data_IF_193938146769
#
_entry.id   IF_193938146769
#
_cell.length_a   1.000
_cell.length_b   1.000
_cell.length_c   1.000
_cell.angle_alpha   90.00
_cell.angle_beta   90.00
_cell.angle_gamma   90.00
#
_symmetry.space_group_name_H-M   'P 1'
#
loop_
_entity.id
_entity.type
_entity.pdbx_description
1 polymer ?
#
# COMPACT_ATOMS: atom_id res chain seq x y z
N UNK A 1 9.46 15.21 83.17
CA UNK A 1 8.53 16.41 82.08
C UNK A 1 9.39 16.10 80.72
N UNK A 2 9.10 14.78 80.12
CA UNK A 2 9.73 14.71 78.63
C UNK A 2 7.94 14.55 77.81
N UNK A 3 7.63 15.35 76.86
CA UNK A 3 6.00 14.84 76.02
C UNK A 3 7.07 14.32 75.09
N UNK A 4 6.27 12.70 74.58
CA UNK A 4 6.25 12.16 73.33
C UNK A 4 5.66 13.41 72.34
N UNK A 5 6.13 13.08 71.45
CA UNK A 5 5.84 13.61 69.79
C UNK A 5 5.92 12.47 68.67
N UNK A 6 4.57 12.00 68.55
CA UNK A 6 3.84 11.90 67.47
C UNK A 6 4.82 10.98 66.22
N UNK A 7 4.91 9.44 66.24
CA UNK A 7 5.36 9.03 64.83
C UNK A 7 4.45 8.52 63.81
N UNK A 8 3.03 9.19 63.97
CA UNK A 8 1.73 8.70 63.11
C UNK A 8 1.46 9.72 62.24
N UNK A 9 2.13 10.54 61.51
CA UNK A 9 1.60 11.54 60.10
C UNK A 9 2.21 11.24 59.09
N UNK A 10 3.48 10.55 59.16
CA UNK A 10 4.41 10.39 57.97
C UNK A 10 4.05 9.14 57.06
N UNK A 11 3.72 8.39 57.78
CA UNK A 11 3.43 7.17 56.92
C UNK A 11 2.20 7.34 56.36
N UNK A 12 1.22 8.10 56.38
CA UNK A 12 0.02 8.52 55.90
C UNK A 12 0.16 8.94 54.40
N UNK A 13 1.05 10.08 54.71
CA UNK A 13 0.92 10.56 53.66
C UNK A 13 2.03 10.55 52.61
N UNK A 14 2.96 10.02 52.87
CA UNK A 14 3.88 8.81 51.69
C UNK A 14 3.14 7.48 51.32
N UNK A 15 2.12 6.82 51.85
CA UNK A 15 1.03 5.81 51.13
C UNK A 15 0.63 6.54 50.21
N UNK A 16 -0.41 7.45 50.50
CA UNK A 16 -1.21 8.50 49.66
C UNK A 16 -0.51 8.88 48.29
N UNK A 17 0.72 9.36 48.43
CA UNK A 17 1.85 10.31 47.83
C UNK A 17 2.23 8.94 46.62
N UNK A 18 2.35 7.80 47.20
CA UNK A 18 2.84 6.46 46.64
C UNK A 18 1.72 5.93 45.79
N UNK A 19 0.56 6.09 46.11
CA UNK A 19 -0.89 5.58 45.50
C UNK A 19 -1.39 6.73 44.52
N UNK A 20 -1.30 8.16 44.60
CA UNK A 20 -1.87 8.73 43.73
C UNK A 20 -0.49 8.79 42.38
N UNK A 21 0.66 8.84 42.58
CA UNK A 21 1.93 8.40 42.07
C UNK A 21 1.48 7.35 40.84
N UNK A 22 1.06 6.21 41.61
CA UNK A 22 0.96 4.29 40.47
C UNK A 22 -0.31 4.97 40.32
N UNK A 23 -1.56 5.73 40.50
CA UNK A 23 -2.44 6.19 39.61
C UNK A 23 -2.48 6.30 38.03
N UNK A 24 -1.48 7.87 38.25
CA UNK A 24 -0.96 8.97 37.42
C UNK A 24 -0.32 7.56 36.16
N UNK A 25 0.35 6.75 36.74
CA UNK A 25 1.19 5.94 35.73
C UNK A 25 0.07 5.02 34.89
N UNK A 26 -1.48 4.40 35.38
CA UNK A 26 -1.99 3.54 34.92
C UNK A 26 -2.57 4.74 33.90
N UNK A 27 -2.63 5.79 33.30
CA UNK A 27 -3.64 6.34 32.86
C UNK A 27 -2.00 7.80 32.09
N UNK A 28 -1.09 6.85 31.60
CA UNK A 28 -0.73 7.06 30.00
C UNK A 28 -2.07 6.40 29.06
N UNK A 29 -2.62 7.59 28.72
CA UNK A 29 -3.57 7.40 27.29
C UNK A 29 -2.41 6.93 26.44
N UNK A 30 -2.48 5.61 26.11
CA UNK A 30 -1.94 4.87 24.70
C UNK A 30 -2.94 6.40 23.54
N UNK A 31 -1.67 7.41 23.60
CA UNK A 31 -1.88 8.22 22.58
C UNK A 31 -1.95 7.30 21.43
N UNK A 32 -3.07 7.37 21.04
CA UNK A 32 -3.05 6.91 19.51
C UNK A 32 -2.42 8.00 18.55
N UNK A 33 -1.19 7.64 18.21
CA UNK A 33 -0.83 8.94 18.05
C UNK A 33 -1.80 9.75 17.13
N UNK A 34 -1.74 11.08 16.88
CA UNK A 34 -2.27 12.02 15.96
C UNK A 34 -1.43 11.75 14.62
N UNK A 35 -3.06 11.27 14.11
CA UNK A 35 -2.41 11.04 12.66
C UNK A 35 -2.10 12.41 11.83
N UNK A 36 -1.26 12.84 10.76
CA UNK A 36 -0.22 13.37 10.35
C UNK A 36 -1.16 13.62 9.07
N UNK A 37 -1.94 14.35 8.95
CA UNK A 37 -2.16 14.70 7.53
C UNK A 37 -1.27 15.84 6.78
N UNK A 38 -1.17 15.37 5.53
CA UNK A 38 -0.36 16.56 5.09
C UNK A 38 -0.77 16.36 3.10
N UNK A 39 -0.44 17.97 2.57
CA UNK A 39 -1.22 18.35 1.00
C UNK A 39 0.21 18.03 0.74
N UNK A 40 0.41 17.17 -0.84
CA UNK A 40 1.89 17.29 -1.60
C UNK A 40 1.56 17.29 -2.58
N UNK A 41 2.25 18.51 -3.30
CA UNK A 41 2.08 18.95 -5.10
C UNK A 41 3.13 18.45 -5.97
N UNK A 42 4.31 17.46 -5.52
CA UNK A 42 5.01 16.72 -6.31
C UNK A 42 5.62 15.80 -5.72
N UNK A 43 6.50 14.64 -6.44
CA UNK A 43 7.14 13.63 -5.60
C UNK A 43 8.30 13.90 -5.01
N UNK A 44 8.70 14.56 -4.39
CA UNK A 44 9.80 15.40 -3.25
C UNK A 44 8.76 15.29 -2.13
N UNK A 45 7.70 16.34 -1.83
CA UNK A 45 7.14 16.14 -1.07
C UNK A 45 6.23 14.77 -0.76
N UNK A 46 5.49 14.41 -1.57
CA UNK A 46 5.33 12.81 -1.22
C UNK A 46 6.31 12.02 -0.58
N UNK A 47 7.01 12.13 -0.82
CA UNK A 47 8.49 11.29 -0.64
C UNK A 47 9.07 11.49 0.93
N UNK A 48 9.17 12.71 1.20
CA UNK A 48 9.46 13.39 2.19
C UNK A 48 8.64 13.46 3.63
N UNK A 49 6.72 13.20 2.82
CA UNK A 49 5.68 12.95 3.74
C UNK A 49 5.38 11.64 4.60
N UNK A 50 6.07 10.51 4.06
CA UNK A 50 5.85 8.98 3.94
C UNK A 50 6.25 9.08 5.70
N UNK A 51 5.47 8.43 6.30
CA UNK A 51 5.94 7.82 7.83
C UNK A 51 4.44 7.39 8.14
N UNK A 52 4.56 6.18 9.51
CA UNK A 52 3.92 5.79 10.37
C UNK A 52 2.54 7.10 10.24
N UNK A 53 1.66 6.80 10.83
CA UNK A 53 0.54 7.72 11.26
C UNK A 53 -0.07 8.70 10.48
N UNK A 54 0.24 8.56 8.88
CA UNK A 54 0.40 9.52 8.12
C UNK A 54 -0.65 9.54 7.09
N UNK A 55 -1.48 10.50 6.62
CA UNK A 55 -2.30 10.33 5.30
C UNK A 55 -1.49 11.37 4.63
N UNK A 56 -1.20 11.57 3.22
CA UNK A 56 -0.63 12.48 2.02
C UNK A 56 -1.87 12.11 1.17
N UNK A 57 -2.35 13.39 1.18
CA UNK A 57 -2.94 13.93 -0.24
C UNK A 57 -2.30 14.54 -1.07
N UNK A 58 -2.74 14.14 -2.57
CA UNK A 58 -2.14 14.34 -3.61
C UNK A 58 -2.80 15.60 -4.79
N UNK A 59 -2.02 16.36 -4.44
CA UNK A 59 -2.89 17.84 -5.64
C UNK A 59 -3.16 17.16 -6.69
N UNK A 60 -3.92 17.76 -7.47
CA UNK A 60 -4.22 17.32 -9.22
C UNK A 60 -2.53 17.47 -9.96
N UNK A 61 -2.12 16.23 -10.84
CA UNK A 61 -1.21 16.06 -11.38
C UNK A 61 -0.53 14.80 -12.05
N UNK A 62 0.74 14.93 -12.27
CA UNK A 62 1.88 13.92 -12.54
C UNK A 62 2.47 13.78 -11.47
N UNK A 63 3.02 13.05 -10.60
CA UNK A 63 4.00 12.60 -10.72
C UNK A 63 5.04 11.56 -10.26
N UNK A 64 5.56 11.77 -11.50
CA UNK A 64 6.94 10.91 -12.16
C UNK A 64 8.38 10.94 -11.60
N UNK A 65 8.15 9.07 -11.39
CA UNK A 65 8.65 8.62 -9.92
C UNK A 65 10.39 8.43 -10.99
N UNK A 66 10.40 7.83 -11.81
CA UNK A 66 11.86 8.25 -12.44
C UNK A 66 12.39 9.88 -13.15
N UNK A 67 11.90 10.93 -13.11
CA UNK A 67 12.40 12.02 -12.99
C UNK A 67 12.81 12.51 -11.93
N UNK A 68 12.00 11.69 -10.68
CA UNK A 68 13.26 11.91 -9.25
C UNK A 68 14.14 11.04 -8.75
N UNK A 69 13.83 9.93 -9.49
CA UNK A 69 15.00 9.37 -9.12
C UNK A 69 16.52 9.45 -9.83
N UNK A 70 16.08 9.96 -10.73
CA UNK A 70 17.43 10.11 -12.01
C UNK A 70 17.62 12.08 -11.20
N UNK A 71 16.81 12.89 -10.51
CA UNK A 71 17.01 14.18 -9.78
C UNK A 71 17.90 13.80 -8.20
N UNK A 72 18.63 15.18 -8.07
CA UNK A 72 19.55 15.37 -6.71
C UNK A 72 18.59 15.07 -5.24
N UNK A 73 17.51 14.88 -5.45
CA UNK A 73 16.78 14.69 -4.18
C UNK A 73 16.19 13.20 -3.98
N UNK A 74 16.52 12.27 -4.31
CA UNK A 74 16.00 10.88 -3.93
C UNK A 74 17.31 10.42 -3.29
N UNK A 75 18.72 10.26 -3.71
CA UNK A 75 19.71 9.61 -3.09
C UNK A 75 19.65 10.22 -1.75
N UNK A 76 19.40 11.04 -0.74
CA UNK A 76 19.29 11.71 0.26
C UNK A 76 18.16 10.85 1.15
N UNK A 77 17.29 10.38 0.83
CA UNK A 77 16.20 9.58 1.70
C UNK A 77 16.13 8.22 1.63
N UNK A 78 16.71 7.61 0.30
CA UNK A 78 16.50 6.29 -0.30
C UNK A 78 17.84 5.69 0.64
N UNK A 79 17.60 4.30 1.21
CA UNK A 79 18.16 3.37 1.88
C UNK A 79 18.81 2.35 0.45
N UNK A 80 20.33 2.51 0.38
CA UNK A 80 21.27 1.67 -0.75
C UNK A 80 21.09 0.32 -0.11
N UNK A 81 20.31 -0.79 0.60
CA UNK A 81 20.65 -1.62 0.96
C UNK A 81 19.33 -2.82 1.40
N UNK A 82 19.54 -3.44 1.59
CA UNK A 82 17.71 -4.32 1.85
C UNK A 82 17.47 -4.26 3.10
N UNK A 83 15.82 -4.18 3.47
CA UNK A 83 15.10 -3.92 4.20
C UNK A 83 14.74 -5.05 5.17
N UNK A 84 15.07 -4.64 6.32
CA UNK A 84 14.37 -6.42 6.99
C UNK A 84 14.30 -5.45 8.46
N UNK A 85 13.30 -6.81 9.62
CA UNK A 85 12.96 -6.33 10.37
C UNK A 85 13.07 -5.67 11.95
N UNK A 86 14.47 -5.35 11.82
CA UNK A 86 14.86 -3.95 12.51
C UNK A 86 15.43 -2.70 11.66
N UNK A 87 15.24 -2.88 10.13
CA UNK A 87 14.94 -1.03 9.66
C UNK A 87 13.86 -0.46 9.78
N UNK A 88 14.15 0.90 10.00
CA UNK A 88 13.28 1.76 9.92
C UNK A 88 12.41 1.59 9.07
N UNK A 89 10.92 2.38 8.91
CA UNK A 89 10.21 2.18 7.85
C UNK A 89 11.06 3.17 7.03
N UNK A 90 10.71 3.14 5.51
CA UNK A 90 10.89 4.14 4.50
C UNK A 90 11.47 3.42 3.31
N UNK A 91 12.24 4.40 2.31
CA UNK A 91 12.57 3.83 1.26
C UNK A 91 13.67 3.19 1.13
N UNK A 92 13.29 2.37 0.29
CA UNK A 92 14.90 1.66 0.08
C UNK A 92 15.30 1.04 -1.30
N UNK A 93 16.40 1.28 -1.79
CA UNK A 93 16.42 0.37 -3.08
C UNK A 93 17.25 -0.43 -3.30
N UNK A 94 16.98 -2.14 -3.90
CA UNK A 94 17.07 -3.18 -4.14
C UNK A 94 16.59 -3.65 -5.15
N UNK A 95 17.71 -4.41 -6.16
CA UNK A 95 17.77 -4.94 -7.26
C UNK A 95 16.75 -4.24 -8.26
N UNK A 96 16.88 -2.75 -8.36
CA UNK A 96 16.44 -1.97 -10.05
C UNK A 96 14.66 -1.47 -9.27
N UNK A 97 14.42 -1.92 -7.62
CA UNK A 97 13.30 -1.71 -7.57
C UNK A 97 12.79 -0.71 -6.36
N UNK A 98 12.01 0.45 -6.11
CA UNK A 98 12.28 1.07 -5.28
C UNK A 98 11.20 0.37 -4.33
N UNK A 99 11.15 0.03 -2.87
CA UNK A 99 10.50 -0.50 -1.98
C UNK A 99 9.93 0.80 -0.67
N UNK A 100 8.72 1.06 -0.62
CA UNK A 100 8.33 1.47 0.71
C UNK A 100 7.78 0.69 1.24
N UNK A 101 8.72 0.58 2.23
CA UNK A 101 8.79 -0.47 3.47
C UNK A 101 8.62 -0.21 4.64
N UNK A 102 8.16 -1.69 5.41
CA UNK A 102 8.01 -0.75 6.97
C UNK A 102 6.92 -0.33 7.77
N UNK A 103 6.09 0.47 6.60
CA UNK A 103 5.11 1.66 7.35
C UNK A 103 3.95 0.97 7.63
N UNK A 104 3.34 1.87 8.98
CA UNK A 104 2.30 1.45 9.74
C UNK A 104 1.27 2.68 9.64
N UNK A 105 0.02 2.54 9.60
CA UNK A 105 -1.41 3.20 9.34
C UNK A 105 -0.74 4.42 8.61
N UNK A 106 -0.54 4.10 6.73
CA UNK A 106 0.24 4.91 5.91
C UNK A 106 -1.45 4.96 5.07
N UNK A 107 -1.94 6.77 4.60
CA UNK A 107 -2.57 6.76 3.07
C UNK A 107 -2.14 7.26 2.57
N UNK A 108 -2.10 6.97 1.27
CA UNK A 108 -2.16 7.96 -0.19
C UNK A 108 -3.21 7.61 -0.94
N UNK A 109 -3.58 9.38 -0.89
CA UNK A 109 -5.06 9.87 -1.89
C UNK A 109 -4.86 10.41 -2.40
N UNK A 110 -5.67 10.62 -3.82
CA UNK A 110 -5.89 11.90 -4.53
C UNK A 110 -6.84 12.87 -3.33
N UNK A 111 -6.38 13.79 -3.73
CA UNK A 111 -7.06 15.86 -3.41
C UNK A 111 -8.59 15.19 -3.56
N UNK A 112 -8.90 15.10 -4.68
CA UNK A 112 -10.42 15.30 -5.25
C UNK A 112 -10.78 13.37 -5.33
N UNK A 113 -12.09 13.70 -4.45
CA UNK A 113 -12.87 11.97 -4.38
C UNK A 113 -14.01 11.73 -5.22
N UNK A 114 -14.39 12.77 -6.29
CA UNK A 114 -15.36 12.27 -7.26
C UNK A 114 -14.71 11.70 -8.95
N UNK A 115 -13.35 12.17 -9.16
CA UNK A 115 -12.51 12.21 -10.03
C UNK A 115 -11.24 11.66 -9.62
N UNK A 116 -10.62 10.82 -10.34
CA UNK A 116 -9.28 10.28 -10.30
C UNK A 116 -8.17 11.60 -10.93
N UNK A 117 -7.71 12.64 -10.15
CA UNK A 117 -6.78 13.50 -10.65
C UNK A 117 -5.48 14.11 -10.62
N UNK A 118 -4.88 12.84 -9.77
CA UNK A 118 -3.87 12.43 -9.50
C UNK A 118 -3.06 11.62 -9.49
N UNK A 119 -1.79 11.43 -10.38
CA UNK A 119 -1.25 10.28 -11.55
C UNK A 119 -0.05 9.82 -10.85
N UNK A 120 0.71 8.33 -10.57
CA UNK A 120 1.41 7.97 -10.01
C UNK A 120 2.54 7.17 -11.06
N UNK A 121 3.31 7.92 -12.04
CA UNK A 121 4.08 7.11 -12.50
C UNK A 121 5.51 6.45 -12.75
N UNK A 122 6.01 5.99 -13.23
CA UNK A 122 7.48 5.58 -14.10
C UNK A 122 7.33 5.21 -15.45
N UNK A 123 8.57 5.58 -15.73
CA UNK A 123 9.16 5.08 -16.91
C UNK A 123 10.22 4.02 -17.16
N UNK A 124 10.55 3.47 -16.02
CA UNK A 124 11.10 2.31 -16.05
C UNK A 124 10.45 1.10 -16.05
N UNK A 125 10.40 0.48 -17.06
CA UNK A 125 9.79 -0.76 -17.49
C UNK A 125 10.55 -2.17 -16.06
N UNK A 126 11.02 -2.04 -15.08
CA UNK A 126 11.63 -3.45 -14.64
C UNK A 126 11.17 -3.10 -13.20
N UNK A 127 10.43 -2.09 -12.63
CA UNK A 127 10.58 -1.31 -11.21
C UNK A 127 9.07 -1.25 -11.44
N UNK A 128 8.22 -1.90 -10.07
CA UNK A 128 7.06 -1.37 -10.33
C UNK A 128 6.79 0.37 -9.95
N UNK A 129 5.22 0.48 -10.18
CA UNK A 129 5.18 1.77 -9.74
C UNK A 129 5.32 2.02 -8.46
N UNK A 130 4.37 1.37 -7.72
CA UNK A 130 5.11 1.10 -6.36
C UNK A 130 5.40 -0.05 -5.56
N UNK A 131 5.96 -0.62 -5.11
CA UNK A 131 6.32 -1.56 -4.22
C UNK A 131 6.19 -1.22 -2.48
N UNK A 132 5.17 -1.89 -2.08
CA UNK A 132 4.91 -2.17 -0.70
C UNK A 132 5.67 -2.92 0.20
N UNK A 133 6.50 -3.46 0.73
CA UNK A 133 7.18 -4.03 1.61
C UNK A 133 7.05 -4.60 2.96
N UNK A 134 6.23 -5.67 3.22
CA UNK A 134 6.19 -5.86 4.95
C UNK A 134 5.49 -4.35 5.86
N UNK A 135 4.42 -3.70 4.99
CA UNK A 135 3.84 -2.89 5.59
C UNK A 135 2.52 -3.26 6.09
N UNK A 136 2.02 -2.35 7.19
CA UNK A 136 0.73 -2.83 7.67
C UNK A 136 -0.57 -1.52 7.72
N UNK A 137 -1.80 -1.72 7.25
CA UNK A 137 -2.69 -0.86 7.95
C UNK A 137 -2.76 0.23 6.79
N UNK A 138 -2.46 0.12 5.28
CA UNK A 138 -1.76 0.35 4.12
C UNK A 138 -3.53 1.49 3.46
N UNK A 139 -3.65 2.44 3.26
CA UNK A 139 -4.92 2.60 2.39
C UNK A 139 -4.11 3.72 0.84
N UNK A 140 -4.42 3.14 -0.10
CA UNK A 140 -4.66 3.76 -1.21
C UNK A 140 -5.32 4.45 -2.03
N UNK A 141 -6.20 5.26 -2.16
CA UNK A 141 -7.31 6.08 -2.61
C UNK A 141 -7.03 7.10 -3.70
N UNK A 142 -8.37 6.86 -4.83
CA UNK A 142 -8.33 7.91 -6.15
C UNK A 142 -6.75 8.65 -6.69
N UNK A 143 -6.66 7.42 -7.01
CA UNK A 143 -4.99 7.59 -7.45
C UNK A 143 -5.09 6.65 -8.58
N UNK A 144 -4.55 6.87 -9.89
CA UNK A 144 -4.22 6.20 -10.93
C UNK A 144 -2.64 6.12 -11.45
N UNK A 145 -2.13 4.84 -11.13
CA UNK A 145 -0.24 4.08 -11.21
C UNK A 145 -0.23 3.60 -12.60
N UNK A 146 0.64 4.03 -13.18
CA UNK A 146 1.13 3.45 -14.62
C UNK A 146 2.23 3.36 -15.06
N UNK A 147 2.71 2.74 -15.72
CA UNK A 147 3.93 2.57 -16.66
C UNK A 147 4.10 3.65 -18.54
N UNK A 148 4.54 4.68 -17.91
CA UNK A 148 4.46 5.89 -19.05
C UNK A 148 5.38 5.72 -20.21
N UNK A 149 6.50 4.91 -20.40
CA UNK A 149 7.37 4.50 -21.19
C UNK A 149 7.52 3.42 -21.55
N UNK A 150 7.92 2.91 -22.97
CA UNK A 150 7.61 1.60 -23.79
C UNK A 150 6.92 0.51 -23.80
N UNK A 151 6.13 0.29 -24.97
CA UNK A 151 5.55 -1.11 -25.11
C UNK A 151 6.71 -2.04 -25.08
N UNK A 152 6.86 -3.05 -24.23
CA UNK A 152 7.95 -3.98 -24.67
C UNK A 152 7.50 -4.96 -23.17
N UNK A 153 8.77 -5.67 -23.08
CA UNK A 153 8.68 -6.38 -22.23
C UNK A 153 8.78 -6.13 -20.27
N UNK A 154 7.95 -5.06 -19.84
CA UNK A 154 8.10 -4.58 -18.52
C UNK A 154 7.72 -6.07 -17.70
N UNK A 155 9.05 -5.77 -16.74
CA UNK A 155 9.19 -6.85 -15.51
C UNK A 155 8.40 -6.96 -14.21
N UNK A 156 8.43 -5.41 -14.01
CA UNK A 156 7.27 -4.89 -12.80
C UNK A 156 6.50 -4.85 -12.63
N UNK A 157 5.70 -4.79 -11.74
CA UNK A 157 3.91 -4.84 -11.74
C UNK A 157 3.75 -3.27 -11.49
N UNK A 158 2.44 -3.36 -11.81
CA UNK A 158 2.19 -1.79 -11.47
C UNK A 158 1.80 -1.30 -10.32
N UNK A 159 1.10 -2.29 -9.02
CA UNK A 159 1.35 -2.13 -7.54
C UNK A 159 1.66 -3.41 -7.30
N UNK A 160 2.54 -3.47 -6.16
CA UNK A 160 2.68 -4.90 -5.94
C UNK A 160 2.87 -4.55 -4.57
N UNK A 161 2.14 -5.55 -4.04
CA UNK A 161 2.13 -5.86 -2.24
C UNK A 161 3.01 -6.81 -2.23
N UNK A 162 4.14 -7.02 -1.07
CA UNK A 162 4.64 -7.70 -0.47
C UNK A 162 4.56 -8.08 0.68
N UNK A 163 4.67 -9.06 1.65
CA UNK A 163 3.68 -8.98 3.29
C UNK A 163 3.54 -8.16 3.78
N UNK A 164 2.54 -7.90 3.24
CA UNK A 164 1.45 -6.55 3.35
C UNK A 164 0.03 -7.19 4.28
N UNK A 165 -0.02 -6.78 5.53
CA UNK A 165 -1.25 -6.97 6.36
C UNK A 165 -2.48 -5.82 6.12
N UNK A 166 -3.32 -5.87 6.19
CA UNK A 166 -4.38 -5.20 6.31
C UNK A 166 -4.16 -3.81 5.29
N UNK A 167 -4.91 -4.04 4.12
CA UNK A 167 -4.89 -2.86 2.98
C UNK A 167 -6.04 -2.61 2.52
N UNK A 168 -6.67 -1.86 2.06
CA UNK A 168 -7.58 -0.94 1.61
C UNK A 168 -7.36 0.10 0.55
N UNK A 169 -7.28 -0.71 -0.91
CA UNK A 169 -7.19 -0.32 -1.56
C UNK A 169 -8.75 0.31 -3.11
N UNK A 170 -8.92 1.75 -2.90
CA UNK A 170 -10.08 1.88 -3.54
C UNK A 170 -9.79 2.93 -4.51
N UNK A 171 -10.98 3.06 -5.05
CA UNK A 171 -11.18 3.60 -6.43
C UNK A 171 -9.91 4.07 -7.26
N UNK A 172 -9.19 3.25 -7.52
CA UNK A 172 -7.72 2.93 -8.01
C UNK A 172 -8.16 2.92 -9.77
N UNK A 173 -6.74 3.12 -10.44
CA UNK A 173 -6.79 3.05 -12.35
C UNK A 173 -5.34 2.41 -12.38
N UNK A 174 -5.08 1.33 -12.48
CA UNK A 174 -4.19 0.63 -12.30
C UNK A 174 -3.63 0.50 -14.04
N UNK A 175 -2.67 0.65 -14.54
CA UNK A 175 -2.60 0.55 -16.38
C UNK A 175 -0.88 0.43 -16.13
N UNK A 176 -0.41 -0.21 -17.99
CA UNK A 176 0.76 0.24 -18.58
C UNK A 176 1.29 -1.46 -18.08
N UNK A 177 2.72 -1.31 -19.39
CA UNK A 177 3.09 -2.35 -19.84
C UNK A 177 3.81 -3.50 -18.72
N UNK A 178 3.42 -3.20 -17.27
CA UNK A 178 3.90 -4.17 -16.19
C UNK A 178 3.65 -5.42 -16.23
N UNK A 179 4.02 -6.89 -16.00
CA UNK A 179 3.99 -8.14 -15.76
C UNK A 179 2.09 -8.41 -15.14
N UNK A 180 2.13 -7.84 -13.59
CA UNK A 180 0.39 -7.81 -13.41
C UNK A 180 0.05 -6.22 -13.32
N UNK A 181 -1.20 -5.76 -13.47
CA UNK A 181 -1.47 -4.89 -12.90
C UNK A 181 -2.02 -4.83 -11.51
N UNK A 182 -1.55 -5.81 -10.72
CA UNK A 182 -1.40 -6.24 -9.23
C UNK A 182 -0.85 -7.26 -8.85
N UNK A 183 0.20 -7.21 -7.91
CA UNK A 183 0.70 -8.27 -7.65
C UNK A 183 0.10 -8.74 -6.07
N UNK A 184 0.36 -9.76 -5.50
CA UNK A 184 0.08 -9.72 -3.73
C UNK A 184 1.33 -10.65 -3.96
N UNK A 185 1.97 -10.76 -2.76
CA UNK A 185 2.75 -11.90 -2.44
C UNK A 185 3.07 -12.19 -0.60
N UNK A 186 2.37 -12.90 0.11
CA UNK A 186 2.05 -13.42 1.19
C UNK A 186 1.65 -12.06 2.25
N UNK A 187 0.72 -12.04 1.59
CA UNK A 187 -0.35 -10.64 1.99
C UNK A 187 -1.63 -11.48 2.48
N UNK A 188 -2.09 -10.39 3.78
CA UNK A 188 -2.76 -10.74 4.50
C UNK A 188 -3.85 -9.83 4.84
N UNK A 189 -5.79 -10.16 4.76
CA UNK A 189 -6.66 -9.29 4.34
C UNK A 189 -6.46 -8.01 3.23
N UNK A 190 -6.49 -7.97 2.23
CA UNK A 190 -6.47 -6.81 1.52
C UNK A 190 -7.73 -6.75 0.79
N UNK A 191 -8.14 -5.67 0.52
CA UNK A 191 -9.40 -5.71 -0.42
C UNK A 191 -9.31 -4.26 -1.05
N UNK A 192 -9.29 -4.62 -2.55
CA UNK A 192 -9.65 -3.57 -3.56
C UNK A 192 -10.93 -3.75 -3.94
N UNK A 193 -11.21 -2.22 -4.11
CA UNK A 193 -12.46 -1.92 -4.47
C UNK A 193 -13.08 -0.56 -5.85
N UNK A 194 -13.96 -0.49 -6.52
CA UNK A 194 -14.45 0.11 -7.21
C UNK A 194 -13.41 0.84 -8.08
N UNK A 195 -12.36 -0.03 -8.50
CA UNK A 195 -11.39 0.36 -9.37
C UNK A 195 -10.96 -0.30 -11.04
N UNK A 196 -10.07 0.03 -11.64
CA UNK A 196 -9.50 -0.84 -13.07
C UNK A 196 -8.44 -1.15 -12.82
N UNK A 197 -7.79 -2.42 -13.81
CA UNK A 197 -6.85 -2.76 -13.84
C UNK A 197 -7.05 -3.15 -15.52
N UNK A 198 -5.64 -2.41 -16.70
CA UNK A 198 -5.74 -2.63 -17.49
C UNK A 198 -4.55 -2.42 -18.37
N UNK A 199 -4.40 -3.11 -19.91
CA UNK A 199 -3.33 -2.27 -20.75
C UNK A 199 -2.14 -3.35 -20.06
N UNK A 200 -2.08 -4.81 -19.57
CA UNK A 200 -1.15 -5.22 -18.78
C UNK A 200 -0.58 -6.11 -20.24
N UNK A 201 0.51 -6.59 -19.90
CA UNK A 201 1.31 -7.19 -20.69
C UNK A 201 1.37 -8.97 -20.26
N UNK A 202 1.73 -9.32 -18.72
CA UNK A 202 1.41 -10.74 -18.63
C UNK A 202 0.03 -11.10 -18.54
N UNK A 203 -0.68 -10.47 -17.15
CA UNK A 203 -1.70 -10.61 -17.02
C UNK A 203 -2.66 -9.51 -15.75
N UNK A 204 -3.51 -9.43 -15.60
CA UNK A 204 -4.13 -8.49 -14.38
C UNK A 204 -4.03 -8.99 -12.75
N UNK A 205 -3.49 -10.23 -12.24
CA UNK A 205 -3.48 -9.90 -11.06
C UNK A 205 -2.42 -11.38 -10.77
N UNK A 206 -2.00 -11.39 -10.33
CA UNK A 206 -1.21 -12.33 -9.33
C UNK A 206 -1.01 -12.14 -7.81
N UNK A 207 -1.14 -13.41 -7.15
CA UNK A 207 -1.36 -13.80 -5.94
C UNK A 207 -0.71 -14.88 -5.33
N UNK A 208 0.65 -14.68 -4.36
CA UNK A 208 1.26 -15.68 -4.17
C UNK A 208 1.18 -16.06 -2.44
N UNK A 209 1.25 -16.68 -1.80
CA UNK A 209 0.85 -17.41 -0.53
C UNK A 209 0.07 -16.62 0.15
N UNK A 210 -1.20 -15.86 -0.31
CA UNK A 210 -1.90 -14.94 0.34
C UNK A 210 -3.02 -15.47 1.10
N UNK A 211 -3.66 -14.77 1.83
CA UNK A 211 -5.27 -15.04 3.06
C UNK A 211 -6.09 -14.29 2.84
N UNK A 212 -6.97 -14.22 2.59
CA UNK A 212 -8.14 -13.11 2.94
C UNK A 212 -8.26 -12.05 1.57
N UNK A 213 -8.20 -11.67 0.23
CA UNK A 213 -7.83 -11.60 -0.93
C UNK A 213 -9.18 -11.35 -1.47
N UNK A 214 -9.52 -10.01 -1.83
CA UNK A 214 -11.25 -9.35 -2.55
C UNK A 214 -10.87 -8.58 -3.52
N UNK A 215 -11.37 -8.68 -4.40
CA UNK A 215 -11.88 -7.71 -5.43
C UNK A 215 -12.87 -7.22 -5.69
N UNK A 216 -13.65 -6.17 -5.57
CA UNK A 216 -15.30 -6.03 -5.58
C UNK A 216 -15.41 -4.18 -6.56
N UNK A 217 -16.72 -4.45 -7.01
CA UNK A 217 -16.69 -4.31 -7.80
C UNK A 217 -15.52 -3.36 -9.26
N UNK A 218 -14.83 -3.95 -9.43
CA UNK A 218 -13.58 -3.40 -10.32
C UNK A 218 -13.94 -3.90 -11.88
N UNK A 219 -13.29 -3.23 -12.49
CA UNK A 219 -13.35 -3.26 -14.07
C UNK A 219 -11.57 -3.79 -14.71
N UNK A 220 -12.22 -5.13 -15.25
CA UNK A 220 -10.74 -5.42 -15.69
C UNK A 220 -10.99 -4.97 -17.32
N UNK A 221 -9.72 -4.45 -17.72
CA UNK A 221 -10.25 -4.37 -19.56
C UNK A 221 -9.23 -4.30 -20.45
N UNK A 222 -9.13 -4.17 -21.61
CA UNK A 222 -8.34 -3.95 -22.68
C UNK A 222 -6.78 -4.40 -22.09
N UNK A 223 -6.97 -6.03 -22.49
CA UNK A 223 -5.77 -6.79 -21.94
C UNK A 223 -5.74 -7.79 -22.81
N UNK A 224 -4.29 -8.01 -23.39
CA UNK A 224 -4.31 -9.42 -24.21
C UNK A 224 -3.44 -9.79 -24.36
N UNK A 225 -2.99 -11.31 -23.53
CA UNK A 225 -1.86 -12.31 -22.91
C UNK A 225 -2.13 -13.57 -23.46
N UNK A 226 -1.02 -13.94 -24.41
CA UNK A 226 -0.83 -15.89 -23.81
C UNK A 226 -0.96 -16.86 -22.83
N UNK A 227 -0.67 -15.74 -21.56
CA UNK A 227 -0.30 -16.03 -20.14
C UNK A 227 -1.50 -15.99 -19.49
N UNK A 228 -1.37 -16.73 -18.27
CA UNK A 228 -2.73 -16.39 -17.12
C UNK A 228 -2.76 -15.28 -16.97
N UNK A 229 -4.28 -14.83 -17.15
CA UNK A 229 -4.74 -13.02 -16.50
C UNK A 229 -4.94 -13.40 -14.79
N UNK A 230 -4.63 -14.50 -14.41
CA UNK A 230 -4.75 -14.49 -12.83
C UNK A 230 -4.09 -15.74 -12.45
N UNK A 231 -3.19 -15.41 -11.90
CA UNK A 231 -1.83 -16.32 -11.69
C UNK A 231 -1.81 -16.46 -9.80
N UNK A 232 -2.95 -17.51 -9.25
CA UNK A 232 -3.35 -17.60 -8.01
C UNK A 232 -2.70 -18.63 -7.39
N UNK A 233 -1.83 -18.66 -6.52
CA UNK A 233 -1.09 -19.81 -5.98
C UNK A 233 -0.90 -19.85 -4.44
N UNK A 234 -1.49 -20.37 -4.32
CA UNK A 234 -1.29 -21.32 -2.47
C UNK A 234 -2.40 -19.75 -1.99
N UNK A 235 -3.11 -19.50 -3.06
CA UNK A 235 -3.87 -18.54 -2.18
C UNK A 235 -5.58 -18.81 -2.10
N UNK A 236 -6.01 -17.64 -1.92
CA UNK A 236 -7.56 -17.40 -2.53
C UNK A 236 -7.96 -16.10 -2.60
N UNK A 237 -8.94 -16.19 -4.13
CA UNK A 237 -8.82 -14.83 -4.43
C UNK A 237 -10.68 -14.78 -4.61
N UNK A 238 -11.53 -13.38 -4.28
CA UNK A 238 -12.65 -13.60 -4.08
C UNK A 238 -12.65 -12.10 -5.40
N UNK A 239 -13.65 -12.48 -6.27
CA UNK A 239 -14.03 -11.58 -7.18
C UNK A 239 -15.54 -11.29 -7.10
N UNK A 240 -16.21 -9.88 -6.46
CA UNK A 240 -17.25 -10.06 -6.73
C UNK A 240 -17.80 -8.54 -7.64
N UNK A 241 -18.66 -8.66 -8.26
CA UNK A 241 -19.63 -7.90 -8.84
C UNK A 241 -18.12 -7.20 -9.82
N UNK A 242 -17.48 -8.15 -10.06
CA UNK A 242 -16.47 -7.60 -11.16
C UNK A 242 -16.76 -7.79 -12.55
N UNK A 243 -16.27 -6.70 -13.73
CA UNK A 243 -16.79 -6.90 -15.29
C UNK A 243 -15.74 -6.82 -15.83
N UNK A 244 -15.21 -7.82 -16.31
CA UNK A 244 -14.57 -7.80 -17.81
C UNK A 244 -14.58 -7.51 -19.43
N UNK A 245 -13.82 -6.33 -20.06
CA UNK A 245 -13.93 -5.93 -21.36
C UNK A 245 -12.84 -6.07 -21.84
N UNK A 246 -13.00 -6.77 -23.20
CA UNK A 246 -12.04 -6.83 -24.15
C UNK A 246 -10.82 -7.08 -23.43
N UNK A 247 -10.84 -8.81 -22.71
CA UNK A 247 -9.74 -8.89 -22.38
C UNK A 247 -9.65 -11.06 -22.92
N UNK A 248 -8.15 -11.07 -23.11
CA UNK A 248 -8.04 -12.60 -24.00
C UNK A 248 -6.88 -13.17 -23.21
N UNK A 249 -6.86 -14.34 -22.63
CA UNK A 249 -6.12 -14.76 -21.83
C UNK A 249 -6.45 -16.00 -21.27
N UNK A 250 -5.35 -16.92 -20.67
CA UNK A 250 -5.80 -18.49 -19.67
C UNK A 250 -6.00 -17.97 -18.42
N UNK A 251 -7.19 -18.53 -17.69
CA UNK A 251 -7.99 -18.36 -16.86
C UNK A 251 -7.50 -20.33 -15.85
N UNK A 252 -5.89 -20.69 -15.49
CA UNK A 252 -6.07 -21.68 -15.35
C UNK A 252 -6.31 -22.02 -13.85
N UNK A 253 -7.03 -21.13 -13.00
CA UNK A 253 -6.78 -20.93 -11.32
C UNK A 253 -7.46 -20.13 -10.70
N UNK A 254 -9.11 -19.55 -11.51
CA UNK A 254 -10.09 -18.96 -11.22
C UNK A 254 -11.35 -19.82 -10.58
N UNK A 255 -11.47 -20.02 -9.45
CA UNK A 255 -12.98 -20.68 -8.77
C UNK A 255 -14.18 -19.07 -8.86
N UNK A 256 -14.41 -18.49 -9.76
CA UNK A 256 -15.74 -17.71 -9.92
C UNK A 256 -17.06 -18.26 -9.28
N UNK A 257 -17.38 -17.77 -7.85
CA UNK A 257 -18.59 -17.64 -7.10
C UNK A 257 -19.37 -17.05 -7.90
N UNK A 258 -19.24 -15.55 -8.21
CA UNK A 258 -20.18 -14.56 -8.24
C UNK A 258 -19.79 -13.99 -9.44
N UNK A 259 -20.54 -13.03 -10.27
CA UNK A 259 -20.30 -12.48 -11.34
C UNK A 259 -20.41 -12.25 -12.47
N UNK A 260 -20.61 -11.03 -13.84
CA UNK A 260 -21.22 -11.27 -14.80
C UNK A 260 -19.65 -10.95 -15.71
N UNK A 261 -19.68 -12.54 -16.37
CA UNK A 261 -18.60 -12.30 -17.73
C UNK A 261 -19.35 -11.77 -18.80
N UNK A 262 -18.88 -10.47 -19.13
CA UNK A 262 -19.45 -10.13 -20.43
C UNK A 262 -19.03 -10.57 -21.86
N UNK A 263 -17.88 -10.89 -22.03
CA UNK A 263 -16.84 -11.80 -22.62
C UNK A 263 -15.70 -11.95 -21.70
N UNK A 264 -15.02 -13.53 -22.12
CA UNK A 264 -13.86 -13.72 -22.22
C UNK A 264 -13.77 -14.91 -23.30
N UNK A 265 -12.47 -14.96 -23.97
CA UNK A 265 -12.36 -15.54 -24.71
C UNK A 265 -11.18 -16.29 -24.16
N UNK A 266 -11.49 -17.82 -24.36
CA UNK A 266 -10.09 -18.67 -23.91
C UNK A 266 -9.31 -19.10 -25.13
N UNK A 267 -8.46 -19.06 -25.10
CA UNK A 267 -6.90 -19.40 -26.48
C UNK A 267 -6.39 -21.06 -25.73
#
# INVERSE_FOLDING_TARGET
MMKQFGKTKWTGLLRCTLLTLLLVMMMAPTALGARRTVLVHNVREMMEALGDHTEIILAPGQYNLSAWLRGPFADPVIHNFAWNPISPPGLYWVYHELELAGFQDLTIRGQDTEAITAEIVTEDPYSSVFKFLNCQQIRLAHLRFGHIQQEGHCTGAVLNLEQVKDASLDHLDLYGCGTYGYEARRCKNILLRDSVIRSCTYGLVSATECQNLKIVRTTFKDTSTNLSLFEVNHSRLELLDCTFQNVLGKINSLDMTEGKVIQIYEI
#
